data_IF_374218637612
#
_entry.id   IF_374218637612
#
_cell.length_a   1.000
_cell.length_b   1.000
_cell.length_c   1.000
_cell.angle_alpha   90.00
_cell.angle_beta   90.00
_cell.angle_gamma   90.00
#
_symmetry.space_group_name_H-M   'P 1'
#
loop_
_entity.id
_entity.type
_entity.pdbx_description
1 polymer ?
#
# COMPACT_ATOMS: atom_id res chain seq x y z
N UNK A 1 47.10 37.43 33.03
CA UNK A 1 48.07 36.29 33.11
C UNK A 1 47.48 34.74 32.06
N UNK A 2 47.69 35.34 30.71
CA UNK A 2 47.59 34.40 29.46
C UNK A 2 45.80 33.58 29.10
N UNK A 3 45.14 34.16 27.99
CA UNK A 3 45.51 34.14 27.06
C UNK A 3 45.48 32.61 26.42
N UNK A 4 45.08 31.96 25.41
CA UNK A 4 44.70 32.28 24.08
C UNK A 4 43.72 31.47 23.60
N UNK A 5 42.93 31.45 22.50
CA UNK A 5 41.82 31.62 21.13
C UNK A 5 41.65 30.06 20.60
N UNK A 6 40.82 29.61 20.50
CA UNK A 6 40.79 28.36 19.87
C UNK A 6 39.49 28.13 19.19
N UNK A 7 39.35 28.63 17.52
CA UNK A 7 38.38 27.89 16.83
C UNK A 7 36.64 27.53 16.65
N UNK A 8 36.30 28.03 16.05
CA UNK A 8 35.08 27.26 15.77
C UNK A 8 35.02 26.49 14.24
N UNK A 9 34.43 25.67 14.49
CA UNK A 9 34.09 24.38 13.85
C UNK A 9 32.42 24.28 13.29
N UNK A 10 31.98 24.83 12.13
CA UNK A 10 30.55 24.28 11.77
C UNK A 10 30.61 23.32 11.33
N UNK A 11 29.97 22.11 12.19
CA UNK A 11 29.66 20.87 11.94
C UNK A 11 28.41 21.32 11.05
N UNK A 12 28.77 20.59 9.73
CA UNK A 12 28.16 20.64 8.60
C UNK A 12 26.64 19.73 8.71
N UNK A 13 26.03 20.49 8.60
CA UNK A 13 24.55 19.36 8.39
C UNK A 13 24.30 19.01 6.81
N UNK A 14 24.80 17.98 7.39
CA UNK A 14 24.45 17.24 6.01
C UNK A 14 23.65 16.59 5.63
N UNK A 15 22.85 18.15 4.88
CA UNK A 15 21.20 17.90 4.39
C UNK A 15 21.06 16.49 3.54
N UNK A 16 20.87 15.16 3.72
CA UNK A 16 20.33 14.21 3.05
C UNK A 16 19.60 14.98 2.19
N UNK A 17 20.03 14.89 0.45
CA UNK A 17 19.22 15.29 0.00
C UNK A 17 17.92 14.43 -0.61
N UNK A 18 16.83 15.05 0.26
CA UNK A 18 15.37 13.97 -0.39
C UNK A 18 15.61 14.08 -1.32
N UNK A 19 15.32 13.12 -2.48
CA UNK A 19 15.15 12.73 -3.88
C UNK A 19 14.34 13.28 -4.07
N UNK A 20 14.22 14.23 -4.98
CA UNK A 20 12.91 14.93 -5.97
C UNK A 20 12.12 13.60 -6.37
N UNK A 21 11.29 13.89 -6.27
CA UNK A 21 10.04 13.02 -6.46
C UNK A 21 9.51 13.64 -8.06
N UNK A 22 9.69 12.42 -9.07
CA UNK A 22 9.15 12.78 -10.06
C UNK A 22 8.04 11.93 -10.89
N UNK A 23 6.85 12.37 -11.19
CA UNK A 23 5.86 11.79 -11.66
C UNK A 23 6.24 10.62 -13.02
N UNK A 24 6.73 10.92 -13.55
CA UNK A 24 7.65 10.09 -14.96
C UNK A 24 8.37 9.02 -14.15
N UNK A 25 9.38 8.87 -13.18
CA UNK A 25 9.70 7.98 -12.65
C UNK A 25 9.14 6.83 -11.92
N UNK A 26 7.53 7.06 -11.74
CA UNK A 26 6.88 6.98 -10.89
C UNK A 26 6.03 5.70 -11.57
N UNK A 27 5.70 6.24 -12.83
CA UNK A 27 5.14 5.67 -14.26
C UNK A 27 5.95 4.89 -14.87
N UNK A 28 7.39 4.36 -14.97
CA UNK A 28 8.06 3.75 -15.37
C UNK A 28 8.34 2.91 -14.48
N UNK A 29 8.52 3.03 -13.04
CA UNK A 29 8.46 1.61 -12.25
C UNK A 29 7.62 1.38 -11.97
N UNK A 30 5.64 1.68 -12.22
CA UNK A 30 5.00 0.98 -11.90
C UNK A 30 4.53 0.20 -13.40
N UNK A 31 4.77 1.25 -14.09
CA UNK A 31 4.92 0.20 -16.11
C UNK A 31 5.96 -1.33 -15.67
N UNK A 32 7.25 -1.19 -15.51
CA UNK A 32 8.05 -2.10 -14.76
C UNK A 32 6.89 -3.07 -13.55
N UNK A 33 6.63 -2.69 -12.69
CA UNK A 33 5.66 -3.88 -11.97
C UNK A 33 4.34 -4.52 -12.72
N UNK A 34 4.08 -3.82 -13.62
CA UNK A 34 2.79 -4.49 -14.05
C UNK A 34 3.48 -5.64 -15.03
N UNK A 35 5.02 -5.37 -15.58
CA UNK A 35 5.35 -6.41 -16.61
C UNK A 35 6.08 -7.28 -15.76
N UNK A 36 6.29 -7.19 -14.53
CA UNK A 36 6.96 -8.07 -13.95
C UNK A 36 5.97 -9.01 -12.78
N UNK A 37 5.26 -8.43 -12.61
CA UNK A 37 4.51 -8.92 -11.51
C UNK A 37 2.73 -9.80 -12.21
N UNK A 38 2.28 -8.84 -13.31
CA UNK A 38 1.43 -9.09 -14.53
C UNK A 38 -0.03 -7.85 -13.89
N UNK A 39 -0.83 -7.82 -14.64
CA UNK A 39 -2.25 -6.97 -14.55
C UNK A 39 -2.98 -7.36 -13.37
N UNK A 40 -3.27 -6.48 -12.26
CA UNK A 40 -4.01 -7.47 -11.48
C UNK A 40 -5.90 -7.03 -11.57
N UNK A 41 -5.77 -6.35 -12.87
CA UNK A 41 -7.10 -5.84 -13.21
C UNK A 41 -7.45 -7.24 -14.08
N UNK A 42 -6.80 -8.05 -14.62
CA UNK A 42 -7.06 -9.35 -15.22
C UNK A 42 -7.40 -10.86 -14.38
N UNK A 43 -6.24 -10.92 -13.30
CA UNK A 43 -5.67 -11.95 -12.84
C UNK A 43 -5.38 -11.74 -11.61
N UNK A 44 -5.08 -12.82 -10.38
CA UNK A 44 -4.47 -12.26 -9.17
C UNK A 44 -3.12 -12.59 -9.60
N UNK A 45 -2.32 -11.63 -9.30
CA UNK A 45 -0.82 -11.21 -9.14
C UNK A 45 -0.44 -11.43 -8.25
N UNK A 46 0.67 -12.48 -8.21
CA UNK A 46 1.53 -13.43 -7.34
C UNK A 46 2.52 -12.34 -6.58
N UNK A 47 2.51 -12.35 -5.60
CA UNK A 47 3.34 -11.05 -4.86
C UNK A 47 4.17 -11.78 -3.62
N UNK A 48 5.70 -12.04 -3.78
CA UNK A 48 6.35 -11.83 -2.36
C UNK A 48 5.95 -11.57 -0.98
N UNK A 49 5.97 -12.24 -0.05
CA UNK A 49 5.52 -11.51 0.88
C UNK A 49 7.10 -11.30 1.65
N UNK A 50 7.35 -9.99 1.52
CA UNK A 50 8.79 -8.87 1.71
C UNK A 50 8.37 -7.53 1.98
N UNK A 51 8.84 -6.76 2.77
CA UNK A 51 8.39 -5.27 3.13
C UNK A 51 8.20 -5.28 1.61
N UNK A 52 9.54 -5.08 0.61
CA UNK A 52 9.57 -4.10 -0.79
C UNK A 52 8.50 -4.55 -1.14
N UNK A 53 7.46 -5.58 -1.14
CA UNK A 53 5.84 -5.87 -2.17
C UNK A 53 5.13 -4.58 -1.39
N UNK A 54 5.02 -3.99 -0.54
CA UNK A 54 4.26 -3.55 -0.15
C UNK A 54 4.48 -2.43 -1.00
N UNK A 55 5.81 -1.25 -1.35
CA UNK A 55 5.68 -0.86 -2.55
C UNK A 55 5.50 -1.17 -4.07
N UNK A 56 5.58 -1.92 -4.73
CA UNK A 56 5.14 -2.67 -5.93
C UNK A 56 3.70 -2.75 -5.18
N UNK A 57 3.04 -3.19 -4.45
CA UNK A 57 1.74 -3.12 -4.95
C UNK A 57 1.08 -1.69 -4.83
N UNK A 58 1.38 -0.96 -4.18
CA UNK A 58 1.18 0.86 -4.09
C UNK A 58 1.21 1.35 -5.52
N UNK A 59 2.29 0.68 -6.37
CA UNK A 59 2.57 1.52 -7.62
C UNK A 59 1.84 0.71 -8.91
N UNK A 60 0.92 -0.36 -8.15
CA UNK A 60 0.39 -1.72 -8.79
C UNK A 60 -1.18 -0.86 -8.79
N UNK A 61 -2.06 -0.12 -7.54
CA UNK A 61 -2.88 0.16 -7.79
C UNK A 61 -2.60 1.82 -8.23
N UNK A 62 -1.85 2.39 -7.94
CA UNK A 62 -1.06 4.30 -8.53
C UNK A 62 -2.13 3.86 -9.91
N UNK A 63 -1.45 3.02 -10.64
CA UNK A 63 -1.38 3.11 -12.56
C UNK A 63 -2.57 2.82 -12.60
N UNK A 64 -3.20 1.46 -11.76
CA UNK A 64 -4.32 1.13 -12.23
C UNK A 64 -5.59 1.99 -11.84
N UNK A 65 -5.64 3.06 -10.80
CA UNK A 65 -6.42 3.62 -10.44
C UNK A 65 -6.59 5.22 -11.12
N UNK A 66 -5.59 5.48 -11.11
CA UNK A 66 -5.42 6.71 -11.70
C UNK A 66 -5.31 6.66 -13.47
N UNK A 67 -4.37 5.95 -13.94
CA UNK A 67 -4.66 5.71 -15.59
C UNK A 67 -5.23 5.00 -15.79
N UNK A 68 -5.55 3.50 -15.52
CA UNK A 68 -6.57 2.68 -16.05
C UNK A 68 -7.78 3.01 -16.09
N UNK A 69 -8.15 3.06 -14.73
CA UNK A 69 -9.69 3.41 -14.56
C UNK A 69 -10.11 5.01 -14.45
N UNK A 70 -9.01 5.89 -14.54
CA UNK A 70 -9.24 7.14 -14.80
C UNK A 70 -10.51 7.58 -13.67
N UNK A 71 -9.68 7.32 -12.18
CA UNK A 71 -10.39 7.93 -11.06
C UNK A 71 -9.68 9.64 -10.22
N UNK A 72 -10.50 9.73 -9.21
CA UNK A 72 -9.63 11.03 -9.01
C UNK A 72 -8.73 11.12 -8.33
N UNK A 73 -7.29 12.30 -8.42
CA UNK A 73 -6.09 12.14 -7.59
C UNK A 73 -6.20 11.74 -6.06
N UNK A 74 -7.36 12.30 -5.32
CA UNK A 74 -7.61 11.62 -4.21
C UNK A 74 -8.70 10.40 -3.87
N UNK A 75 -9.28 9.77 -4.93
CA UNK A 75 -9.33 8.27 -4.76
C UNK A 75 -7.76 7.16 -4.94
N UNK A 76 -7.85 7.63 -5.61
CA UNK A 76 -6.16 7.10 -6.15
C UNK A 76 -5.18 6.93 -4.51
N UNK A 77 -5.33 8.35 -4.01
CA UNK A 77 -4.84 8.09 -2.86
C UNK A 77 -5.18 7.59 -1.33
N UNK A 78 -6.00 7.53 -1.47
CA UNK A 78 -6.90 6.48 -0.46
C UNK A 78 -7.09 5.32 -0.61
N UNK A 79 -7.14 4.67 -2.06
CA UNK A 79 -7.07 3.64 -2.79
C UNK A 79 -5.48 3.12 -2.55
N UNK A 80 -4.06 3.83 -2.80
CA UNK A 80 -3.38 3.20 -2.64
C UNK A 80 -2.45 3.16 -1.39
N UNK A 81 -3.60 3.99 -0.28
CA UNK A 81 -3.07 3.69 1.31
C UNK A 81 -3.55 2.76 1.69
N UNK A 82 -5.24 2.29 1.25
CA UNK A 82 -5.41 1.13 1.70
C UNK A 82 -4.91 -0.23 1.20
N UNK A 83 -4.20 -0.58 0.13
CA UNK A 83 -3.63 -1.65 -0.67
C UNK A 83 -2.45 -1.39 0.24
N UNK A 84 -1.86 -0.47 0.76
CA UNK A 84 -0.46 -0.29 1.78
C UNK A 84 -0.73 -0.92 3.05
N UNK A 85 -2.11 -0.95 3.75
CA UNK A 85 -2.48 -1.79 4.80
C UNK A 85 -2.84 -2.87 4.82
N UNK A 86 -3.18 -3.47 3.46
CA UNK A 86 -3.75 -4.95 3.47
C UNK A 86 -2.33 -6.02 3.03
N UNK A 87 -1.98 -5.17 2.28
CA UNK A 87 -0.52 -5.83 1.73
C UNK A 87 0.54 -5.88 2.87
N UNK A 88 0.67 -4.68 3.85
CA UNK A 88 1.05 -4.97 5.34
C UNK A 88 1.20 -5.62 5.84
N UNK A 89 -0.16 -6.19 6.17
CA UNK A 89 -1.23 -7.20 7.10
C UNK A 89 -0.59 -8.42 6.86
N UNK A 90 -0.56 -8.87 5.40
CA UNK A 90 -0.75 -9.89 4.83
C UNK A 90 1.31 -10.46 4.65
N UNK A 91 2.08 -9.11 4.43
CA UNK A 91 3.30 -9.53 4.77
C UNK A 91 3.67 -9.37 6.63
N UNK A 92 3.23 -9.19 7.30
CA UNK A 92 3.81 -9.51 9.17
C UNK A 92 2.88 -10.33 9.10
N UNK A 93 1.75 -10.90 9.27
CA UNK A 93 0.81 -12.00 9.80
C UNK A 93 0.55 -13.00 9.15
N UNK A 94 1.15 -13.34 7.67
CA UNK A 94 0.20 -14.62 6.84
C UNK A 94 1.28 -15.55 7.33
N UNK A 95 3.24 -15.49 7.15
CA UNK A 95 4.17 -16.23 7.40
C UNK A 95 4.29 -16.72 6.12
N UNK A 96 3.78 -16.75 5.16
CA UNK A 96 3.84 -17.21 3.77
C UNK A 96 4.69 -16.61 2.73
N UNK A 97 5.09 -17.16 1.77
CA UNK A 97 6.29 -17.15 1.17
C UNK A 97 6.01 -15.83 0.12
N UNK A 98 4.42 -15.89 -0.31
CA UNK A 98 3.89 -15.34 -1.62
C UNK A 98 2.46 -14.62 -1.02
N UNK A 99 1.66 -14.13 -1.50
CA UNK A 99 0.11 -13.52 -1.17
C UNK A 99 0.01 -12.94 -2.78
N UNK A 100 -1.07 -13.17 -3.07
CA UNK A 100 -2.43 -12.51 -4.26
C UNK A 100 -2.72 -11.29 -4.19
N UNK A 101 -2.37 -10.53 -4.57
CA UNK A 101 -3.27 -9.26 -5.26
C UNK A 101 -4.00 -9.15 -6.15
N UNK A 102 -5.60 -8.56 -6.71
CA UNK A 102 -6.13 -8.76 -7.13
C UNK A 102 -7.06 -7.73 -7.32
N UNK A 103 -7.61 -6.67 -8.43
CA UNK A 103 -8.27 -5.42 -8.13
C UNK A 103 -9.39 -5.08 -9.09
N UNK A 104 -10.63 -5.39 -8.73
CA UNK A 104 -11.84 -5.59 -9.83
C UNK A 104 -12.54 -4.24 -9.68
N UNK A 105 -13.34 -3.42 -10.66
CA UNK A 105 -13.90 -2.51 -10.81
C UNK A 105 -14.81 -2.66 -11.56
N UNK A 106 -16.24 -2.46 -10.82
CA UNK A 106 -17.68 -2.69 -11.23
C UNK A 106 -18.50 -1.11 -11.45
N UNK A 107 -19.63 -1.45 -11.94
CA UNK A 107 -20.61 -0.08 -11.96
C UNK A 107 -20.45 0.46 -10.53
N UNK A 108 -20.13 1.97 -10.29
CA UNK A 108 -20.20 2.25 -9.01
C UNK A 108 -19.28 1.99 -7.83
N UNK A 109 -18.24 1.08 -7.82
CA UNK A 109 -17.00 0.63 -6.95
C UNK A 109 -16.07 -0.41 -7.34
N UNK A 110 -15.16 -0.24 -6.59
CA UNK A 110 -13.65 -0.76 -7.02
C UNK A 110 -13.45 -1.60 -5.46
N UNK A 111 -13.01 -3.12 -6.09
CA UNK A 111 -12.73 -3.96 -5.16
C UNK A 111 -11.15 -4.19 -4.92
N UNK A 112 -10.50 -3.93 -4.06
CA UNK A 112 -9.21 -4.82 -4.22
C UNK A 112 -9.20 -6.19 -2.83
N UNK A 113 -8.58 -6.93 -3.25
CA UNK A 113 -8.38 -8.26 -2.76
C UNK A 113 -6.66 -8.87 -2.61
N UNK A 114 -7.18 -8.83 -1.39
CA UNK A 114 -5.37 -9.79 -0.98
C UNK A 114 -5.55 -10.77 -0.73
N UNK A 115 -4.89 -12.24 -1.11
CA UNK A 115 -5.49 -13.19 -0.77
C UNK A 115 -4.20 -13.89 0.01
N UNK A 116 -4.07 -14.68 0.69
CA UNK A 116 -3.04 -15.63 1.69
C UNK A 116 -3.66 -16.91 2.29
N UNK A 117 -2.19 -17.67 2.21
CA UNK A 117 -2.83 -19.18 2.84
C UNK A 117 -3.32 -19.18 4.60
N UNK A 118 -2.78 -17.95 5.11
CA UNK A 118 -3.25 -18.01 6.34
C UNK A 118 -4.64 -18.14 6.54
N UNK A 119 -4.98 -18.70 7.82
CA UNK A 119 -6.36 -18.64 8.46
C UNK A 119 -6.28 -17.66 9.59
N UNK A 120 -5.68 -17.14 9.96
CA UNK A 120 -5.47 -15.49 10.98
C UNK A 120 -6.30 -14.61 10.20
N UNK A 121 -7.50 -14.19 10.95
CA UNK A 121 -8.23 -13.34 10.86
C UNK A 121 -7.54 -11.78 11.44
N UNK A 122 -7.31 -10.55 10.55
CA UNK A 122 -7.13 -9.49 11.00
C UNK A 122 -7.90 -9.25 11.88
N UNK A 123 -7.64 -8.53 12.85
CA UNK A 123 -8.07 -8.24 14.15
C UNK A 123 -8.56 -6.46 14.27
N UNK A 124 -9.22 -6.02 14.45
CA UNK A 124 -9.81 -4.59 14.54
C UNK A 124 -9.42 -3.83 15.60
N UNK A 125 -8.13 -3.27 16.15
CA UNK A 125 -7.84 -2.87 17.28
C UNK A 125 -7.83 -1.61 17.56
N UNK A 126 -8.54 -1.09 19.09
CA UNK A 126 -8.59 -0.42 19.23
C UNK A 126 -7.32 0.82 18.74
N UNK A 127 -7.09 1.82 18.49
CA UNK A 127 -6.46 3.24 17.97
C UNK A 127 -5.88 4.28 18.42
N UNK A 128 -5.26 4.60 19.31
CA UNK A 128 -5.21 5.96 20.06
C UNK A 128 -4.02 7.02 18.45
N UNK A 129 -4.50 8.16 18.99
CA UNK A 129 -3.54 9.29 17.87
C UNK A 129 -2.50 9.03 17.98
N UNK A 130 -1.65 8.63 18.73
CA UNK A 130 -0.78 8.92 19.09
C UNK A 130 0.40 7.48 18.36
N UNK A 131 -0.79 6.11 17.82
CA UNK A 131 -0.22 4.89 17.92
C UNK A 131 0.76 5.00 16.73
N UNK A 132 2.12 4.19 16.85
CA UNK A 132 2.44 4.03 15.44
C UNK A 132 2.25 2.99 14.65
N UNK A 133 1.89 2.54 15.26
CA UNK A 133 1.62 0.60 14.93
C UNK A 133 0.18 0.59 15.47
N UNK A 134 -0.51 -0.31 13.75
CA UNK A 134 -2.00 -0.67 14.50
C UNK A 134 -2.52 -0.30 13.90
N UNK A 135 -2.55 1.18 13.27
CA UNK A 135 -3.79 1.61 12.67
C UNK A 135 -4.27 1.28 11.19
N UNK A 136 -3.23 0.03 10.84
CA UNK A 136 -3.47 -0.75 9.27
C UNK A 136 -5.02 -1.01 9.03
N UNK A 137 -5.53 -1.70 10.13
CA UNK A 137 -6.91 -1.96 9.75
C UNK A 137 -7.93 -0.61 10.03
N UNK A 138 -7.85 -0.05 11.08
CA UNK A 138 -8.24 1.41 11.59
C UNK A 138 -8.67 2.44 10.30
N UNK A 139 -7.61 2.37 9.26
CA UNK A 139 -7.26 2.84 7.87
C UNK A 139 -8.55 2.86 7.04
N UNK A 140 -8.52 1.34 7.09
CA UNK A 140 -9.54 0.75 5.96
C UNK A 140 -10.70 0.53 6.57
N UNK A 141 -10.89 0.51 7.89
CA UNK A 141 -12.18 0.64 8.42
C UNK A 141 -12.93 1.66 8.19
N UNK A 142 -12.07 2.94 8.06
CA UNK A 142 -12.77 4.61 8.04
C UNK A 142 -12.36 4.81 6.29
N UNK A 143 -11.89 4.80 5.57
CA UNK A 143 -11.68 4.99 4.12
C UNK A 143 -12.43 4.31 3.32
N UNK A 144 -12.28 2.95 3.67
CA UNK A 144 -13.69 2.20 2.92
C UNK A 144 -15.16 2.28 3.17
N UNK A 145 -15.96 1.85 1.55
CA UNK A 145 -17.44 1.68 2.23
C UNK A 145 -17.50 0.69 2.68
N UNK A 146 -16.79 -0.53 2.07
CA UNK A 146 -17.00 -1.41 2.97
C UNK A 146 -15.86 -2.49 3.14
N UNK A 147 -15.17 -3.35 3.87
CA UNK A 147 -14.49 -4.19 3.99
C UNK A 147 -14.95 -5.36 4.57
N UNK A 148 -13.88 -6.52 4.46
CA UNK A 148 -14.11 -8.01 4.91
C UNK A 148 -13.21 -8.98 4.42
N UNK A 149 -13.16 -10.02 5.13
CA UNK A 149 -12.27 -11.17 4.81
C UNK A 149 -13.53 -12.53 4.39
N UNK A 150 -13.22 -12.84 3.84
CA UNK A 150 -13.66 -14.15 2.73
C UNK A 150 -12.65 -15.31 2.98
N UNK A 151 -13.22 -16.18 3.52
CA UNK A 151 -12.44 -18.01 4.40
C UNK A 151 -12.57 -18.58 3.03
N UNK A 152 -11.42 -19.30 2.71
CA UNK A 152 -11.48 -20.02 1.83
C UNK A 152 -10.89 -21.19 2.00
N UNK A 153 -11.29 -22.11 1.12
CA UNK A 153 -10.79 -24.02 1.94
C UNK A 153 -9.07 -23.99 2.13
N UNK A 154 -8.35 -23.13 1.47
CA UNK A 154 -6.92 -23.20 1.93
C UNK A 154 -6.64 -21.33 1.56
N UNK A 155 -6.96 -20.88 3.13
CA UNK A 155 -6.36 -19.36 3.29
C UNK A 155 -7.73 -18.29 3.44
N UNK A 156 -7.39 -16.91 3.14
CA UNK A 156 -8.60 -16.52 2.94
C UNK A 156 -8.40 -14.93 2.08
N UNK A 157 -9.40 -14.49 1.72
CA UNK A 157 -9.17 -13.36 1.29
C UNK A 157 -9.54 -11.71 1.67
N UNK A 158 -8.77 -11.18 1.98
CA UNK A 158 -8.72 -9.61 3.06
C UNK A 158 -9.49 -9.05 1.63
N UNK A 159 -10.13 -8.18 1.76
CA UNK A 159 -10.72 -7.59 0.73
C UNK A 159 -11.55 -5.81 1.31
N UNK A 160 -10.96 -4.72 0.42
CA UNK A 160 -11.91 -3.43 1.02
C UNK A 160 -13.08 -3.23 -0.65
N UNK A 161 -13.72 -2.34 -0.42
CA UNK A 161 -14.68 -2.07 -1.20
C UNK A 161 -14.75 -0.14 -1.61
N UNK A 162 -14.44 0.27 -2.18
CA UNK A 162 -14.70 1.98 -2.43
C UNK A 162 -15.65 2.22 -3.11
N UNK A 163 -16.40 2.92 -2.99
CA UNK A 163 -17.52 3.55 -4.08
C UNK A 163 -16.79 4.14 -5.36
N UNK A 164 -17.56 4.40 -6.37
CA UNK A 164 -16.91 5.24 -7.30
C UNK A 164 -17.87 6.04 -7.91
N UNK A 165 -17.74 7.32 -8.15
CA UNK A 165 -18.82 8.22 -9.18
C UNK A 165 -18.63 8.02 -10.35
N UNK A 166 -19.22 7.11 -11.42
CA UNK A 166 -19.58 6.68 -12.44
C UNK A 166 -19.64 8.15 -13.35
N UNK A 167 -18.61 8.64 -14.04
CA UNK A 167 -17.98 9.81 -14.96
C UNK A 167 -19.12 9.67 -16.06
#
# INVERSE_FOLDING_TARGET
>A
MAGLEGIEQPRGHSRAAAARWSPAVEDEQALKALELYGNPTEAEVPLPSRPESAATARRLAQVVVLRHWGLTPKMTEDAVLLVSELVGNAVRHTGARVFGLRMRRRRGWIRVEVRDPSRGLPCLMPVQELDVSGRGLFLVDKLSDRWGVDLLPRGKTTWFEMRVADR
#
